data_IF_840324325681
#
_entry.id   IF_840324325681
#
_cell.length_a   1.000
_cell.length_b   1.000
_cell.length_c   1.000
_cell.angle_alpha   90.00
_cell.angle_beta   90.00
_cell.angle_gamma   90.00
#
_symmetry.space_group_name_H-M   'P 1'
#
loop_
_entity.id
_entity.type
_entity.pdbx_description
1 polymer ?
#
# COMPACT_ATOMS: atom_id res chain seq x y z
N UNK A 1 -0.16 -0.99 34.40
CA UNK A 1 0.24 -1.07 33.55
C UNK A 1 -1.35 -0.50 32.38
N UNK A 2 -1.72 0.46 32.16
CA UNK A 2 -2.74 1.17 31.09
C UNK A 2 -2.64 0.45 29.59
N UNK A 3 -3.21 -0.69 29.31
CA UNK A 3 -3.42 -1.25 27.75
C UNK A 3 -3.75 -0.25 26.79
N UNK A 4 -2.69 0.32 26.43
CA UNK A 4 -3.85 0.93 25.26
C UNK A 4 -3.96 0.64 24.33
N UNK A 5 -4.92 -0.21 24.01
CA UNK A 5 -5.71 -1.38 23.09
C UNK A 5 -5.32 -0.15 21.48
N UNK A 6 -5.09 1.12 21.45
CA UNK A 6 -5.19 1.77 20.31
C UNK A 6 -3.62 1.37 19.90
N UNK A 7 -2.88 1.58 20.52
CA UNK A 7 -1.34 1.01 19.82
C UNK A 7 -1.29 -0.07 19.06
N UNK A 8 -2.07 -1.15 19.60
CA UNK A 8 -2.32 -2.89 19.07
C UNK A 8 -3.21 -2.87 18.04
N UNK A 9 -3.99 -1.75 17.76
CA UNK A 9 -4.93 -2.18 16.50
C UNK A 9 -4.08 -1.12 15.94
N UNK A 10 -2.91 -0.07 15.69
CA UNK A 10 -2.14 0.62 14.82
C UNK A 10 -1.02 -0.62 14.41
N UNK A 11 -0.84 -1.40 15.59
CA UNK A 11 0.76 -2.52 14.88
C UNK A 11 -0.33 -3.10 13.79
N UNK A 12 -1.47 -3.83 14.43
CA UNK A 12 -2.15 -4.89 13.63
C UNK A 12 -2.30 -4.33 11.98
N UNK A 13 -3.02 -3.22 12.15
CA UNK A 13 -3.23 -2.48 10.78
C UNK A 13 -2.10 -2.20 9.96
N UNK A 14 -1.14 -1.98 10.30
CA UNK A 14 0.51 -1.43 10.22
C UNK A 14 1.09 -2.76 9.11
N UNK A 15 1.23 -3.82 10.12
CA UNK A 15 1.46 -4.98 9.53
C UNK A 15 0.63 -5.53 8.76
N UNK A 16 -0.87 -5.73 8.55
CA UNK A 16 -1.26 -5.82 7.60
C UNK A 16 -0.91 -5.28 6.47
N UNK A 17 -1.61 -3.61 6.17
CA UNK A 17 -1.46 -2.82 5.42
C UNK A 17 0.15 -3.22 4.81
N UNK A 18 1.53 -3.17 5.43
CA UNK A 18 2.28 -3.15 5.38
C UNK A 18 2.90 -4.64 4.90
N UNK A 19 2.51 -5.79 5.08
CA UNK A 19 2.90 -7.11 4.56
C UNK A 19 2.30 -7.15 3.02
N UNK A 20 0.79 -6.58 2.77
CA UNK A 20 0.01 -6.80 1.58
C UNK A 20 0.59 -5.73 0.86
N UNK A 21 1.05 -4.86 1.08
CA UNK A 21 1.68 -3.48 -0.10
C UNK A 21 3.50 -4.05 -0.55
N UNK A 22 4.11 -4.76 0.91
CA UNK A 22 5.62 -5.18 0.37
C UNK A 22 4.90 -6.89 -0.73
N UNK A 23 4.07 -7.02 -0.45
CA UNK A 23 3.88 -8.46 -1.19
C UNK A 23 3.56 -8.50 -2.65
N UNK A 24 2.83 -7.09 -2.50
CA UNK A 24 2.60 -6.68 -4.08
C UNK A 24 2.96 -5.98 -4.90
N UNK A 25 3.76 -5.44 -4.26
CA UNK A 25 5.00 -4.48 -4.76
C UNK A 25 5.85 -5.35 -5.04
N UNK A 26 6.50 -6.25 -4.56
CA UNK A 26 7.35 -7.58 -4.76
C UNK A 26 6.95 -8.17 -6.31
N UNK A 27 5.62 -8.49 -6.16
CA UNK A 27 4.88 -9.22 -7.46
C UNK A 27 5.04 -8.11 -8.60
N UNK A 28 5.16 -7.01 -8.35
CA UNK A 28 5.05 -5.67 -9.49
C UNK A 28 6.22 -5.64 -10.28
N UNK A 29 7.31 -5.59 -9.44
CA UNK A 29 8.91 -5.90 -9.55
C UNK A 29 8.98 -6.79 -10.32
N UNK A 30 8.94 -8.17 -10.08
CA UNK A 30 9.19 -9.32 -10.71
C UNK A 30 8.39 -9.21 -12.11
N UNK A 31 7.52 -8.60 -12.41
CA UNK A 31 6.98 -7.88 -13.16
C UNK A 31 7.13 -7.40 -14.68
N UNK A 32 8.01 -6.28 -14.14
CA UNK A 32 8.40 -5.73 -14.72
C UNK A 32 10.12 -6.38 -15.17
N UNK A 33 10.61 -6.85 -13.93
CA UNK A 33 12.25 -7.30 -14.61
C UNK A 33 11.39 -8.97 -15.42
N UNK A 34 10.64 -9.52 -15.63
CA UNK A 34 10.32 -10.39 -16.69
C UNK A 34 9.71 -9.81 -18.07
N UNK A 35 10.27 -8.41 -17.98
CA UNK A 35 9.93 -7.83 -19.32
C UNK A 35 8.83 -7.75 -19.94
N UNK A 36 7.57 -7.80 -18.72
CA UNK A 36 6.20 -7.59 -18.57
C UNK A 36 5.89 -6.05 -18.46
N UNK A 37 7.09 -5.27 -18.78
CA UNK A 37 6.82 -3.74 -18.34
C UNK A 37 5.87 -3.19 -19.21
N UNK A 38 4.63 -2.68 -18.83
CA UNK A 38 3.87 -2.01 -19.90
C UNK A 38 3.25 -0.76 -18.59
N UNK A 39 2.89 0.38 -19.10
CA UNK A 39 2.23 1.27 -18.61
C UNK A 39 1.18 1.68 -17.18
N UNK A 40 0.74 0.04 -17.47
CA UNK A 40 -0.03 -0.84 -16.80
C UNK A 40 0.44 -1.21 -15.17
N UNK A 41 1.63 -1.45 -15.86
CA UNK A 41 2.45 -2.45 -15.03
C UNK A 41 3.06 -1.53 -13.96
N UNK A 42 3.31 -0.39 -14.26
CA UNK A 42 3.98 0.83 -13.97
C UNK A 42 3.27 1.54 -12.96
N UNK A 43 1.72 1.79 -13.11
CA UNK A 43 0.94 2.58 -12.71
C UNK A 43 0.68 1.37 -11.19
N UNK A 44 0.38 0.54 -11.21
CA UNK A 44 0.17 -0.45 -10.44
C UNK A 44 1.74 -0.83 -9.37
N UNK A 45 2.30 -0.53 -9.89
CA UNK A 45 3.72 -0.30 -8.92
C UNK A 45 3.34 0.54 -8.21
N UNK A 46 3.11 1.68 -8.90
CA UNK A 46 3.19 3.15 -7.75
C UNK A 46 2.17 2.78 -6.60
N UNK A 47 0.81 2.22 -7.24
CA UNK A 47 -0.24 2.03 -6.28
C UNK A 47 0.38 1.16 -4.75
N UNK A 48 1.01 0.10 -5.31
CA UNK A 48 1.19 -0.59 -4.18
C UNK A 48 2.55 0.24 -3.74
N UNK A 49 3.31 0.77 -3.93
CA UNK A 49 4.24 1.83 -3.33
C UNK A 49 3.62 2.38 -2.31
N UNK A 50 2.51 3.44 -2.49
CA UNK A 50 2.00 3.86 -1.34
C UNK A 50 0.96 3.15 -0.74
N UNK A 51 0.27 2.42 -1.16
CA UNK A 51 0.03 1.03 -0.07
C UNK A 51 0.87 0.48 1.29
N UNK A 52 2.13 0.23 0.64
CA UNK A 52 3.53 0.04 1.37
C UNK A 52 4.07 1.12 2.03
N UNK A 53 3.80 2.56 1.79
CA UNK A 53 4.28 3.85 2.60
C UNK A 53 3.35 3.72 3.30
N UNK A 54 2.12 3.55 3.45
CA UNK A 54 0.62 3.84 4.18
C UNK A 54 0.87 2.91 5.34
N UNK A 55 1.32 1.53 5.08
CA UNK A 55 1.51 0.96 6.49
C UNK A 55 2.60 0.65 7.12
N UNK A 56 3.84 1.24 6.66
CA UNK A 56 4.97 1.60 7.20
C UNK A 56 4.77 3.08 8.02
N UNK A 57 3.99 4.26 7.42
CA UNK A 57 3.39 5.36 8.38
C UNK A 57 2.70 4.73 9.90
N UNK A 58 2.30 3.60 9.52
CA UNK A 58 1.72 3.24 10.80
C UNK A 58 2.25 2.80 11.68
N UNK A 59 3.17 1.97 11.50
CA UNK A 59 4.53 1.07 11.99
C UNK A 59 5.48 2.17 12.65
N UNK A 60 5.78 3.11 12.43
CA UNK A 60 6.74 3.57 12.38
C UNK A 60 6.61 5.25 13.84
N UNK A 61 5.61 5.76 13.17
CA UNK A 61 5.10 6.90 13.89
C UNK A 61 4.21 6.17 15.19
N UNK A 62 4.31 7.12 16.36
CA UNK A 62 3.78 6.88 17.32
C UNK A 62 2.10 7.31 17.23
N UNK A 63 1.05 6.63 17.80
CA UNK A 63 -0.27 6.39 17.73
C UNK A 63 -0.61 7.82 17.83
N UNK A 64 -1.41 8.26 16.54
CA UNK A 64 -1.98 10.08 16.73
C UNK A 64 -3.14 9.87 15.58
N UNK A 65 -3.49 10.65 15.41
CA UNK A 65 -4.48 11.30 14.32
C UNK A 65 -4.17 11.13 13.27
N UNK A 66 -3.05 12.31 12.98
CA UNK A 66 -1.64 12.49 11.97
C UNK A 66 -1.31 11.21 11.18
N UNK A 67 -0.73 10.29 11.84
CA UNK A 67 -0.40 9.19 11.01
C UNK A 67 -1.45 8.31 10.49
N UNK A 68 -2.69 8.06 10.71
CA UNK A 68 -4.09 7.61 10.53
C UNK A 68 -4.30 8.56 9.05
N UNK A 69 -4.37 9.90 9.63
CA UNK A 69 -5.02 11.17 8.27
C UNK A 69 -4.04 10.48 7.20
N UNK A 70 -2.87 10.56 7.09
CA UNK A 70 -1.65 10.77 6.48
C UNK A 70 -1.76 8.88 5.50
N UNK A 71 -1.66 7.99 6.27
CA UNK A 71 -2.43 5.91 5.64
C UNK A 71 -3.47 6.56 5.25
N UNK A 72 -4.44 6.92 5.86
CA UNK A 72 -5.82 7.02 4.85
C UNK A 72 -5.50 7.65 3.54
N UNK A 73 -5.12 9.09 3.49
CA UNK A 73 -4.74 9.55 2.11
C UNK A 73 -3.98 9.18 1.42
N UNK A 74 -2.89 8.39 2.00
CA UNK A 74 -2.13 7.37 0.90
C UNK A 74 -3.16 6.41 -0.12
N UNK A 75 -4.12 5.71 1.04
CA UNK A 75 -4.68 4.59 0.29
C UNK A 75 -5.88 5.23 -0.68
N UNK A 76 -6.16 6.22 -0.31
CA UNK A 76 -7.47 7.25 -1.38
C UNK A 76 -6.33 7.66 -2.86
N UNK A 77 -5.63 8.65 -2.62
CA UNK A 77 -4.37 8.11 -3.81
C UNK A 77 -4.33 7.27 -4.13
N UNK A 78 -3.96 5.69 -3.54
CA UNK A 78 -3.94 5.11 -4.16
C UNK A 78 -4.70 3.85 -5.25
N UNK A 79 -6.41 4.58 -4.87
CA UNK A 79 -7.17 3.68 -5.18
C UNK A 79 -7.65 4.81 -6.60
N UNK A 80 -7.17 6.05 -6.57
CA UNK A 80 -7.23 6.54 -7.86
C UNK A 80 -6.30 6.18 -9.41
N UNK A 81 -5.42 5.44 -8.61
CA UNK A 81 -4.24 5.04 -9.41
C UNK A 81 -4.62 3.58 -10.01
N UNK A 82 -6.15 3.76 -10.31
CA UNK A 82 -6.46 2.55 -11.41
C UNK A 82 -6.22 2.46 -12.95
N UNK A 83 -5.28 1.05 -13.36
CA UNK A 83 -5.24 1.58 -14.85
C UNK A 83 -6.89 1.08 -15.16
N UNK A 84 -7.01 1.38 -16.22
CA UNK A 84 -8.21 1.36 -16.92
C UNK A 84 -7.52 -0.26 -17.63
N UNK A 85 -8.67 -1.11 -17.71
CA UNK A 85 -8.61 -2.60 -17.75
C UNK A 85 -9.14 -2.45 -19.18
N UNK A 86 -8.10 -2.11 -20.58
CA UNK A 86 -8.65 -2.47 -21.40
C UNK A 86 -9.16 -4.26 -21.85
N UNK A 87 -10.58 -4.57 -21.71
CA UNK A 87 -10.61 -5.55 -22.39
C UNK A 87 -10.58 -6.10 -23.93
N UNK A 88 -9.22 -6.18 -24.00
CA UNK A 88 -9.16 -7.00 -25.34
C UNK A 88 -9.12 -8.34 -25.22
N UNK A 89 -10.03 -9.15 -25.28
CA UNK A 89 -10.78 -10.36 -25.00
C UNK A 89 -10.35 -10.82 -26.66
N UNK A 90 -8.94 -11.42 -26.48
CA UNK A 90 -8.54 -12.34 -27.73
C UNK A 90 -9.56 -13.34 -28.12
#
# INVERSE_FOLDING_TARGET
>A
MEFHYYYLIQDIVGVMVGFVGIRMFALCIRMILSGKSSKNTILITIKYALVTISGVNLLINQFGLKPWMISIILIFISNIITPKTSNKVF
#
